data_IF_304548972070
#
_entry.id   IF_304548972070
#
_cell.length_a   1.000
_cell.length_b   1.000
_cell.length_c   1.000
_cell.angle_alpha   90.00
_cell.angle_beta   90.00
_cell.angle_gamma   90.00
#
_symmetry.space_group_name_H-M   'P 1'
#
loop_
_entity.id
_entity.type
_entity.pdbx_description
1 polymer ?
#
# COMPACT_ATOMS: atom_id res chain seq x y z
N UNK A 1 14.64 18.55 10.31
CA UNK A 1 13.66 17.19 10.12
C UNK A 1 13.15 16.71 9.26
N UNK A 2 12.87 15.90 8.53
CA UNK A 2 11.93 15.14 7.54
C UNK A 2 10.51 14.34 8.59
N UNK A 3 9.27 15.33 8.43
CA UNK A 3 8.00 14.78 9.39
C UNK A 3 7.97 13.57 8.34
N UNK A 4 7.60 12.29 9.16
CA UNK A 4 6.94 11.19 8.14
C UNK A 4 5.38 11.31 8.74
N UNK A 5 4.44 10.73 8.35
CA UNK A 5 3.46 10.14 8.34
C UNK A 5 2.96 9.05 8.51
N UNK A 6 1.68 8.99 8.72
CA UNK A 6 1.32 7.07 8.69
C UNK A 6 -0.16 7.14 8.32
N UNK A 7 -0.41 6.91 6.82
CA UNK A 7 -2.05 6.79 6.59
C UNK A 7 -2.06 5.42 6.85
N UNK A 8 -3.81 5.00 6.05
CA UNK A 8 -4.43 4.08 5.89
C UNK A 8 -5.28 3.90 5.10
N UNK A 9 -5.32 2.89 4.19
CA UNK A 9 -6.32 3.02 3.00
C UNK A 9 -6.98 1.67 2.84
N UNK A 10 -8.66 1.10 2.21
CA UNK A 10 -9.03 0.10 2.83
C UNK A 10 -9.07 -0.56 1.21
N UNK A 11 -8.75 -1.65 0.66
CA UNK A 11 -8.76 -2.13 -0.76
C UNK A 11 -9.63 -3.16 -0.64
N UNK A 12 -10.18 -3.81 -1.90
CA UNK A 12 -10.67 -4.77 -2.30
C UNK A 12 -9.78 -5.98 -2.09
N UNK A 13 -9.93 -7.19 -1.90
CA UNK A 13 -9.38 -8.52 -1.95
C UNK A 13 -9.51 -8.64 -3.36
N UNK A 14 -10.66 -8.12 -3.69
CA UNK A 14 -10.71 -8.57 -5.60
C UNK A 14 -9.45 -7.96 -6.67
N UNK A 15 -8.99 -7.13 -5.77
CA UNK A 15 -7.80 -5.70 -6.60
C UNK A 15 -6.54 -6.32 -5.74
N UNK A 16 -6.62 -6.89 -4.73
CA UNK A 16 -5.14 -6.63 -3.79
C UNK A 16 -4.10 -7.73 -4.23
N UNK A 17 -4.52 -8.59 -5.24
CA UNK A 17 -3.92 -9.43 -5.87
C UNK A 17 -3.19 -8.67 -7.15
N UNK A 18 -3.71 -8.17 -7.58
CA UNK A 18 -2.84 -6.65 -8.82
C UNK A 18 -1.92 -6.14 -8.09
N UNK A 19 -2.55 -5.48 -6.79
CA UNK A 19 -1.62 -4.80 -6.47
C UNK A 19 -0.51 -5.74 -5.76
N UNK A 20 -0.35 -6.90 -5.50
CA UNK A 20 0.60 -7.41 -4.56
C UNK A 20 1.33 -8.25 -5.69
N UNK A 21 1.01 -8.66 -6.41
CA UNK A 21 1.81 -9.47 -7.74
C UNK A 21 2.17 -10.60 -7.46
N UNK A 22 2.58 -11.19 -8.79
CA UNK A 22 3.29 -12.49 -8.50
C UNK A 22 4.24 -12.63 -7.12
N UNK A 23 4.05 -13.40 -6.66
CA UNK A 23 5.75 -13.19 -5.64
C UNK A 23 5.79 -11.61 -4.88
N UNK A 24 4.84 -11.08 -4.54
CA UNK A 24 5.24 -9.46 -4.18
C UNK A 24 5.67 -9.29 -4.67
N UNK A 25 5.96 -9.01 -6.29
CA UNK A 25 7.08 -8.42 -7.26
C UNK A 25 6.48 -7.06 -7.39
N UNK A 26 5.26 -6.54 -7.64
CA UNK A 26 4.53 -5.34 -7.75
C UNK A 26 4.61 -4.82 -6.57
N UNK A 27 4.00 -5.12 -4.64
CA UNK A 27 4.26 -4.51 -4.12
C UNK A 27 5.21 -3.79 -3.46
N UNK A 28 6.63 -5.16 -4.27
CA UNK A 28 8.00 -4.47 -3.56
C UNK A 28 8.36 -3.49 -4.64
N UNK A 29 8.37 -3.15 -6.09
CA UNK A 29 8.20 -2.41 -6.73
C UNK A 29 7.98 -0.70 -6.42
N UNK A 30 6.83 -0.79 -5.76
CA UNK A 30 6.02 0.67 -5.34
C UNK A 30 6.25 0.43 -4.04
N UNK A 31 7.02 0.03 -2.87
CA UNK A 31 7.92 0.49 -1.91
C UNK A 31 9.53 1.07 -2.46
N UNK A 32 9.63 0.08 -3.41
CA UNK A 32 10.97 1.06 -3.93
C UNK A 32 10.60 2.22 -4.30
N UNK A 33 10.22 2.68 -5.36
CA UNK A 33 10.09 3.54 -6.46
C UNK A 33 8.97 4.59 -5.12
N UNK A 34 8.56 4.88 -4.13
CA UNK A 34 7.98 5.47 -3.60
C UNK A 34 8.67 5.83 -2.38
N UNK A 35 9.63 5.26 -2.09
CA UNK A 35 10.64 5.15 -0.60
C UNK A 35 9.46 4.96 0.23
N UNK A 36 8.02 4.85 0.22
CA UNK A 36 7.26 4.29 1.56
C UNK A 36 7.57 3.05 2.21
N UNK A 37 7.34 2.97 3.14
CA UNK A 37 6.92 1.52 4.44
C UNK A 37 5.49 1.26 3.83
N UNK A 38 5.24 0.32 3.47
CA UNK A 38 4.14 -0.56 2.95
C UNK A 38 3.36 -1.59 3.57
N UNK A 39 2.79 -2.19 4.46
CA UNK A 39 2.16 -2.91 5.41
C UNK A 39 0.82 -3.41 4.88
N UNK A 40 0.30 -4.09 4.37
CA UNK A 40 -0.64 -5.12 4.30
C UNK A 40 -1.30 -6.11 5.47
N UNK A 41 -2.35 -5.41 6.06
CA UNK A 41 -2.63 -5.89 6.97
C UNK A 41 -3.91 -7.24 6.49
N UNK A 42 -3.77 -8.48 7.28
CA UNK A 42 -5.21 -9.30 7.55
C UNK A 42 -6.50 -8.42 7.18
N UNK A 43 -6.90 -9.38 6.52
CA UNK A 43 -8.95 -8.77 5.95
C UNK A 43 -9.47 -9.67 7.50
N UNK A 44 -9.98 -8.95 8.45
CA UNK A 44 -10.77 -9.07 9.57
C UNK A 44 -11.82 -9.87 8.86
N UNK A 45 -12.10 -11.16 9.81
CA UNK A 45 -13.44 -11.91 9.63
C UNK A 45 -14.05 -11.59 8.87
N UNK A 46 -14.69 -12.29 7.68
CA UNK A 46 -15.72 -11.45 6.80
C UNK A 46 -15.81 -10.06 6.48
N UNK A 47 -14.63 -9.60 5.92
CA UNK A 47 -14.63 -8.63 5.31
C UNK A 47 -14.24 -8.91 4.06
N UNK A 48 -14.24 -8.36 2.76
CA UNK A 48 -14.47 -7.90 1.51
C UNK A 48 -12.74 -7.63 1.33
N UNK A 49 -12.34 -6.85 2.06
CA UNK A 49 -11.46 -6.20 1.84
C UNK A 49 -10.34 -5.86 2.81
N UNK A 50 -8.79 -5.72 2.50
CA UNK A 50 -7.86 -5.29 3.62
C UNK A 50 -7.28 -4.42 3.90
N UNK A 51 -6.68 -3.46 4.71
CA UNK A 51 -6.11 -2.12 5.26
C UNK A 51 -4.71 -2.47 4.80
N UNK A 52 -4.40 -0.95 4.13
CA UNK A 52 -2.52 -0.97 3.84
C UNK A 52 -2.51 0.16 4.57
N UNK A 53 -1.76 0.22 5.44
CA UNK A 53 -1.25 0.81 6.43
C UNK A 53 0.21 1.52 5.01
N UNK A 54 0.17 3.31 5.49
CA UNK A 54 1.45 3.41 4.48
C UNK A 54 2.13 4.48 5.10
N UNK A 55 3.87 4.60 5.58
CA UNK A 55 4.23 5.43 6.43
C UNK A 55 5.16 5.79 5.60
N UNK A 56 5.57 7.21 5.98
CA UNK A 56 7.02 7.69 5.08
C UNK A 56 6.29 9.47 5.04
N UNK A 57 7.19 10.17 4.17
CA UNK A 57 7.42 11.53 3.70
C UNK A 57 5.97 11.61 3.22
N UNK A 58 5.47 12.92 3.34
CA UNK A 58 4.06 12.94 2.24
C UNK A 58 4.19 12.70 0.83
N UNK A 59 5.27 12.87 0.15
CA UNK A 59 5.78 12.52 -1.34
C UNK A 59 5.79 11.22 -1.14
N UNK A 60 6.22 10.24 -0.39
CA UNK A 60 6.51 8.57 -0.72
C UNK A 60 5.08 8.44 -0.58
N UNK A 61 3.97 8.99 0.48
CA UNK A 61 2.99 8.61 0.58
C UNK A 61 2.13 8.71 -0.39
N UNK A 62 2.13 9.83 -1.26
CA UNK A 62 0.87 10.17 -2.15
C UNK A 62 1.60 9.63 -3.50
N UNK A 63 2.64 8.81 -3.32
CA UNK A 63 3.44 8.21 -4.97
C UNK A 63 3.16 6.70 -4.97
N UNK A 64 3.03 6.47 -3.53
CA UNK A 64 2.59 4.97 -3.19
C UNK A 64 1.08 4.59 -3.09
N UNK A 65 0.58 5.75 -2.71
CA UNK A 65 -1.17 5.74 -3.01
C UNK A 65 -1.62 5.56 -4.73
N UNK A 66 -0.58 6.72 -5.12
CA UNK A 66 -1.12 6.65 -6.79
C UNK A 66 -0.80 5.61 -7.64
N UNK A 67 0.13 4.92 -6.89
CA UNK A 67 0.51 3.86 -7.50
C UNK A 67 -0.37 2.59 -7.07
N UNK A 68 -0.52 2.45 -5.97
CA UNK A 68 -1.95 1.71 -5.25
C UNK A 68 -3.31 2.01 -5.96
N UNK A 69 -3.68 2.99 -7.00
CA UNK A 69 -4.75 3.57 -7.15
C UNK A 69 -4.63 3.17 -8.71
N UNK A 70 -3.64 3.09 -9.13
CA UNK A 70 -3.43 3.19 -10.88
C UNK A 70 -2.46 1.98 -10.77
N UNK A 71 -3.23 0.77 -10.47
CA UNK A 71 -3.40 -0.68 -10.49
C UNK A 71 -3.81 -1.39 -11.85
#
# INVERSE_FOLDING_TARGET
MVATLTTEMTISNDIIGSVIGKGGSKINEIRQLSGATIKINSSEEGTKDRTITISGTPEAINLAQYLIATR
#
